data_IF_568136505758
#
_entry.id   IF_568136505758
#
_cell.length_a   1.000
_cell.length_b   1.000
_cell.length_c   1.000
_cell.angle_alpha   90.00
_cell.angle_beta   90.00
_cell.angle_gamma   90.00
#
_symmetry.space_group_name_H-M   'P 1'
#
loop_
_entity.id
_entity.type
_entity.pdbx_description
1 polymer ?
#
# COMPACT_ATOMS: atom_id res chain seq x y z
N UNK A 1 -23.00 8.71 13.44
CA UNK A 1 -23.62 9.90 14.00
C UNK A 1 -25.05 9.79 15.02
N UNK A 2 -24.23 10.61 16.58
CA UNK A 2 -25.09 9.88 17.33
C UNK A 2 -26.14 10.92 17.40
N UNK A 3 -26.46 11.64 16.84
CA UNK A 3 -28.22 13.14 16.02
C UNK A 3 -28.88 12.10 15.47
N UNK A 4 -28.65 11.52 14.52
CA UNK A 4 -29.24 10.34 13.55
C UNK A 4 -29.24 8.66 13.54
N UNK A 5 -28.78 8.40 14.88
CA UNK A 5 -28.57 7.02 15.52
C UNK A 5 -28.12 5.98 13.78
N UNK A 6 -27.16 6.55 12.90
CA UNK A 6 -26.62 6.50 12.03
C UNK A 6 -24.89 5.71 12.21
N UNK A 7 -24.58 4.82 11.89
CA UNK A 7 -23.20 3.90 11.45
C UNK A 7 -22.95 4.30 10.27
N UNK A 8 -21.86 4.66 10.04
CA UNK A 8 -21.03 4.76 8.87
C UNK A 8 -19.75 4.45 8.79
N UNK A 9 -19.86 2.98 8.18
CA UNK A 9 -18.42 2.12 7.53
C UNK A 9 -17.93 2.73 6.38
N UNK A 10 -17.15 3.27 6.06
CA UNK A 10 -16.02 3.60 4.81
C UNK A 10 -15.03 2.68 4.22
N UNK A 11 -14.73 2.44 3.28
CA UNK A 11 -13.28 1.82 2.95
C UNK A 11 -12.87 3.36 1.95
N UNK A 12 -11.40 3.34 1.82
CA UNK A 12 -10.57 4.23 1.34
C UNK A 12 -10.74 4.09 -0.42
N UNK A 13 -10.56 4.68 -1.12
CA UNK A 13 -10.75 4.54 -3.24
C UNK A 13 -10.31 3.62 -3.64
N UNK A 14 -8.91 3.21 -3.26
CA UNK A 14 -7.91 2.34 -3.92
C UNK A 14 -8.08 0.77 -2.71
N UNK A 15 -8.77 1.08 -1.32
CA UNK A 15 -8.74 -0.24 -0.83
C UNK A 15 -7.49 -0.66 -0.19
N UNK A 16 -6.72 0.66 0.21
CA UNK A 16 -5.20 0.83 0.86
C UNK A 16 -5.40 0.39 2.20
N UNK A 17 -6.64 0.48 3.13
CA UNK A 17 -7.04 -0.39 4.31
C UNK A 17 -7.17 -1.47 4.28
N UNK A 18 -7.41 -2.95 4.53
CA UNK A 18 -8.37 -4.07 4.58
C UNK A 18 -9.14 -3.36 5.58
N UNK A 19 -10.56 -4.07 4.97
CA UNK A 19 -11.51 -4.36 5.20
C UNK A 19 -12.54 -5.14 4.95
N UNK A 20 -13.19 -5.72 6.39
CA UNK A 20 -14.05 -7.26 5.94
C UNK A 20 -15.35 -7.09 6.52
N UNK A 21 -16.63 -7.66 5.68
CA UNK A 21 -18.08 -7.12 6.36
C UNK A 21 -17.93 -8.87 5.82
N UNK A 22 -19.03 -9.45 7.22
CA UNK A 22 -19.91 -10.32 7.51
C UNK A 22 -21.06 -10.03 8.15
N UNK A 23 -21.75 -11.14 7.76
CA UNK A 23 -22.80 -11.81 8.84
C UNK A 23 -22.95 -12.82 9.68
N UNK A 24 -23.54 -13.15 10.75
CA UNK A 24 -24.07 -14.18 11.21
C UNK A 24 -25.42 -14.64 10.77
N UNK A 25 -25.83 -16.46 11.46
CA UNK A 25 -26.72 -16.76 11.16
C UNK A 25 -28.34 -15.80 11.54
N UNK A 26 -27.90 -15.01 12.65
CA UNK A 26 -28.55 -14.23 12.90
C UNK A 26 -28.92 -13.01 12.51
N UNK A 27 -28.07 -12.64 11.00
CA UNK A 27 -28.17 -11.16 10.48
C UNK A 27 -27.43 -10.31 11.33
N UNK A 28 -26.56 -10.59 12.58
CA UNK A 28 -26.01 -9.49 12.67
C UNK A 28 -24.82 -9.22 11.96
N UNK A 29 -24.36 -7.69 11.69
CA UNK A 29 -23.27 -7.45 10.78
C UNK A 29 -22.17 -7.38 11.88
N UNK A 30 -20.52 -7.92 11.26
CA UNK A 30 -19.19 -7.58 11.50
C UNK A 30 -18.52 -6.86 10.58
N UNK A 31 -17.82 -5.97 10.65
CA UNK A 31 -17.00 -5.50 10.42
C UNK A 31 -15.84 -5.07 11.44
N UNK A 32 -14.34 -6.03 9.98
CA UNK A 32 -13.29 -5.88 10.66
C UNK A 32 -12.05 -5.98 9.72
N UNK A 33 -10.98 -4.92 10.24
CA UNK A 33 -9.68 -4.66 9.27
C UNK A 33 -9.30 -6.37 9.19
N UNK A 34 -9.22 -7.44 9.28
CA UNK A 34 -8.51 -8.59 9.16
C UNK A 34 -10.06 -10.02 9.18
N UNK A 35 -9.53 -10.45 8.45
CA UNK A 35 -10.53 -11.69 8.03
C UNK A 35 -10.34 -12.82 8.88
N UNK A 36 -9.65 -13.05 9.68
CA UNK A 36 -9.37 -13.89 11.08
C UNK A 36 -10.34 -13.29 12.00
N UNK A 37 -10.37 -12.20 12.65
CA UNK A 37 -11.19 -11.57 13.73
C UNK A 37 -12.97 -11.74 13.79
N UNK A 38 -13.17 -12.62 12.09
CA UNK A 38 -14.64 -12.60 12.54
C UNK A 38 -15.08 -13.73 11.53
N UNK A 39 -13.92 -14.65 10.63
CA UNK A 39 -14.49 -15.90 9.86
C UNK A 39 -15.18 -16.55 10.75
N UNK A 40 -14.90 -17.19 12.08
CA UNK A 40 -15.18 -18.28 13.09
C UNK A 40 -16.71 -17.92 13.36
N UNK A 41 -17.48 -16.53 13.47
CA UNK A 41 -18.58 -16.31 13.69
C UNK A 41 -19.36 -15.73 12.89
N UNK A 42 -19.22 -15.42 11.38
CA UNK A 42 -20.18 -15.32 10.68
C UNK A 42 -19.63 -16.28 9.03
N UNK A 43 -21.11 -16.37 8.85
CA UNK A 43 -21.47 -17.22 8.00
C UNK A 43 -21.11 -17.11 6.70
N UNK A 44 -21.16 -15.91 6.39
CA UNK A 44 -20.44 -15.08 5.05
C UNK A 44 -19.75 -13.93 5.44
N UNK A 45 -18.74 -14.35 4.78
CA UNK A 45 -17.31 -12.88 4.86
C UNK A 45 -16.98 -12.52 3.34
N UNK A 46 -16.87 -11.28 3.42
CA UNK A 46 -16.30 -10.43 1.94
C UNK A 46 -15.59 -9.36 2.62
N UNK A 47 -14.37 -8.97 1.61
CA UNK A 47 -13.88 -7.66 1.73
C UNK A 47 -15.09 -6.60 1.77
N UNK A 48 -14.91 -5.43 2.28
CA UNK A 48 -16.07 -4.39 1.74
C UNK A 48 -15.06 -3.36 0.30
N UNK A 49 -15.78 -3.57 -0.61
CA UNK A 49 -15.55 -2.56 -1.69
C UNK A 49 -14.51 -1.33 -1.54
N UNK A 50 -13.64 -0.96 -1.87
CA UNK A 50 -12.91 0.25 -1.73
C UNK A 50 -13.80 1.37 -2.91
N UNK A 51 -13.45 2.45 -2.37
CA UNK A 51 -14.48 3.46 -2.85
C UNK A 51 -15.87 3.75 -2.27
N UNK A 52 -16.54 2.64 -1.85
CA UNK A 52 -17.74 2.54 -1.45
C UNK A 52 -17.78 2.79 0.64
N UNK A 53 -19.56 3.37 0.47
CA UNK A 53 -19.80 3.20 2.33
C UNK A 53 -20.99 2.95 2.54
N UNK A 54 -20.95 1.82 3.67
CA UNK A 54 -22.39 1.90 4.03
C UNK A 54 -22.78 2.24 5.33
N UNK A 55 -24.06 2.90 5.10
CA UNK A 55 -24.77 3.61 5.86
C UNK A 55 -26.12 2.39 6.89
N UNK A 56 -25.53 2.35 8.01
CA UNK A 56 -26.15 1.04 8.71
C UNK A 56 -27.13 2.44 9.67
N UNK A 57 -28.33 1.88 9.75
CA UNK A 57 -29.65 2.35 10.65
C UNK A 57 -30.37 1.30 11.55
N UNK A 58 -31.21 2.15 12.77
CA UNK A 58 -31.05 0.86 13.30
C UNK A 58 -31.96 -0.34 12.74
N UNK A 59 -32.58 -1.05 13.18
CA UNK A 59 -33.03 -2.59 13.25
C UNK A 59 -32.13 -3.48 11.87
N UNK A 60 -31.11 -3.32 11.59
CA UNK A 60 -30.18 -4.07 10.52
C UNK A 60 -30.58 -3.63 8.88
N UNK A 61 -31.35 -2.88 9.05
CA UNK A 61 -31.49 -2.18 7.68
C UNK A 61 -29.91 -1.41 7.26
N UNK A 62 -28.98 -1.70 6.28
CA UNK A 62 -28.21 -1.01 5.87
C UNK A 62 -28.45 -0.73 4.10
N UNK A 63 -27.55 0.44 3.78
CA UNK A 63 -26.90 0.73 2.30
C UNK A 63 -25.67 0.62 1.97
N UNK A 64 -25.48 0.15 1.05
CA UNK A 64 -24.05 0.73 0.08
C UNK A 64 -24.40 1.52 -0.84
N UNK A 65 -23.23 2.45 -0.86
CA UNK A 65 -22.95 3.31 -1.74
C UNK A 65 -21.77 3.78 -2.26
N UNK A 66 -21.73 3.77 -3.67
CA UNK A 66 -20.48 4.42 -3.62
C UNK A 66 -19.96 5.71 -3.91
N UNK A 67 -19.00 5.93 -3.52
CA UNK A 67 -18.45 7.65 -3.31
C UNK A 67 -17.70 8.13 -4.24
N UNK A 68 -16.63 7.58 -4.82
CA UNK A 68 -15.25 6.71 -5.69
C UNK A 68 -15.53 6.18 -6.62
N UNK A 69 -15.57 6.69 -8.02
CA UNK A 69 -14.90 5.63 -9.34
C UNK A 69 -13.71 6.08 -9.92
N UNK A 70 -13.06 5.32 -10.02
CA UNK A 70 -11.91 5.65 -11.38
C UNK A 70 -12.89 5.98 -12.57
N UNK A 71 -13.04 7.46 -13.18
CA UNK A 71 -12.59 8.15 -14.20
C UNK A 71 -11.89 8.39 -14.65
N UNK A 72 -11.01 7.89 -14.88
CA UNK A 72 -9.95 8.69 -16.27
C UNK A 72 -10.23 9.25 -17.75
N UNK A 73 -10.17 9.99 -17.73
CA UNK A 73 -10.06 10.48 -18.97
C UNK A 73 -9.34 10.05 -20.19
N UNK A 74 -9.38 9.49 -20.91
CA UNK A 74 -8.54 8.69 -22.18
C UNK A 74 -8.26 9.91 -22.81
N UNK A 75 -7.60 10.48 -23.63
CA UNK A 75 -6.75 11.32 -24.03
C UNK A 75 -6.22 12.79 -23.85
N UNK A 76 -5.53 12.90 -23.05
CA UNK A 76 -4.87 14.25 -22.48
C UNK A 76 -3.91 14.46 -23.69
N UNK A 77 -4.12 15.34 -24.13
CA UNK A 77 -2.99 15.78 -25.43
C UNK A 77 -2.17 17.23 -24.98
N UNK A 78 -1.49 17.26 -23.85
CA UNK A 78 -0.44 18.18 -23.36
C UNK A 78 0.90 18.04 -23.84
N UNK A 79 1.47 18.72 -23.66
CA UNK A 79 2.79 18.59 -23.58
C UNK A 79 4.05 18.14 -23.00
N UNK A 80 4.47 17.34 -23.06
CA UNK A 80 5.13 16.21 -22.03
C UNK A 80 5.51 17.39 -20.52
N UNK A 81 6.18 18.05 -21.03
CA UNK A 81 7.27 18.77 -19.79
C UNK A 81 5.89 19.58 -19.01
N UNK A 82 4.73 19.56 -19.32
CA UNK A 82 3.66 19.93 -18.33
C UNK A 82 2.94 18.90 -17.91
N UNK A 83 3.10 17.72 -18.09
CA UNK A 83 2.52 16.36 -17.63
C UNK A 83 3.43 16.18 -16.77
N UNK A 84 5.06 16.06 -16.71
CA UNK A 84 6.37 15.41 -16.18
C UNK A 84 6.11 16.69 -14.87
N UNK A 85 5.69 18.13 -15.03
CA UNK A 85 5.46 18.80 -13.85
C UNK A 85 4.32 18.81 -13.52
N UNK A 86 3.18 18.38 -13.62
CA UNK A 86 2.01 17.73 -13.49
C UNK A 86 2.23 16.88 -12.37
N UNK A 87 2.79 15.43 -12.68
CA UNK A 87 3.47 14.19 -11.45
C UNK A 87 3.82 14.85 -10.34
N UNK A 88 5.16 15.86 -10.69
CA UNK A 88 6.03 15.55 -9.63
C UNK A 88 5.35 16.97 -8.73
N UNK A 89 4.36 17.48 -9.03
CA UNK A 89 3.71 18.53 -8.06
C UNK A 89 3.30 17.61 -7.03
N UNK A 90 1.92 16.68 -8.23
CA UNK A 90 1.00 15.98 -7.24
C UNK A 90 1.42 15.06 -6.09
N UNK A 91 2.77 14.59 -7.04
CA UNK A 91 3.29 13.21 -6.23
C UNK A 91 3.79 14.02 -4.85
N UNK A 92 4.38 15.41 -5.17
CA UNK A 92 5.47 16.20 -3.60
C UNK A 92 3.99 16.26 -3.22
N UNK A 93 3.08 16.82 -3.19
CA UNK A 93 2.16 16.93 -2.49
C UNK A 93 1.68 16.37 -1.30
N UNK A 94 1.22 14.75 -2.16
CA UNK A 94 0.84 13.59 -1.79
C UNK A 94 1.89 13.00 -0.65
N UNK A 95 3.25 12.91 -0.87
CA UNK A 95 3.91 12.84 0.19
C UNK A 95 3.91 14.05 1.29
N UNK A 96 3.91 15.01 1.01
CA UNK A 96 3.67 16.46 2.06
C UNK A 96 2.45 16.21 2.71
N UNK A 97 0.94 15.68 2.41
CA UNK A 97 0.04 15.25 2.75
C UNK A 97 0.35 14.04 3.81
N UNK A 98 0.87 13.48 3.86
CA UNK A 98 1.38 12.06 4.61
C UNK A 98 2.73 12.61 5.64
N UNK A 99 2.99 13.04 5.27
CA UNK A 99 4.70 13.71 6.46
C UNK A 99 3.85 14.25 7.73
N UNK A 100 2.36 14.31 8.40
CA UNK A 100 1.82 14.68 9.52
C UNK A 100 1.88 13.20 10.30
N UNK A 101 3.12 13.26 11.28
CA UNK A 101 3.08 11.84 12.33
C UNK A 101 3.74 12.65 13.84
N UNK A 102 3.34 12.00 14.59
CA UNK A 102 3.47 12.31 16.07
C UNK A 102 5.17 11.31 16.40
N UNK A 103 4.81 9.98 15.59
CA UNK A 103 5.83 9.01 15.65
C UNK A 103 6.99 9.26 14.20
N UNK A 104 8.08 8.84 14.62
CA UNK A 104 9.11 9.00 13.68
C UNK A 104 8.99 7.33 12.60
N UNK A 105 9.58 8.44 11.63
CA UNK A 105 9.12 8.07 10.15
C UNK A 105 10.23 7.72 9.42
N UNK A 106 10.06 6.25 8.95
CA UNK A 106 11.17 5.90 8.18
C UNK A 106 10.80 5.36 6.76
N UNK A 107 11.57 4.85 5.14
CA UNK A 107 11.41 4.56 4.34
C UNK A 107 11.89 3.45 3.90
N UNK A 108 11.24 2.55 2.76
CA UNK A 108 11.11 1.09 2.11
C UNK A 108 12.30 1.79 1.14
N UNK A 109 13.37 1.32 1.22
CA UNK A 109 14.58 1.88 -0.67
C UNK A 109 15.48 0.65 -0.98
N UNK A 110 14.32 -0.10 -1.90
CA UNK A 110 14.92 -1.00 -2.87
C UNK A 110 16.51 -0.49 -3.81
N UNK A 111 16.64 0.64 -3.60
CA UNK A 111 17.30 0.85 -4.89
C UNK A 111 16.67 1.23 -6.18
N UNK A 112 15.08 0.67 -6.26
CA UNK A 112 14.89 1.15 -7.62
C UNK A 112 13.92 2.07 -7.63
N UNK A 113 13.43 2.58 -9.04
CA UNK A 113 13.09 4.13 -9.58
C UNK A 113 11.68 4.45 -8.43
N UNK A 114 10.73 3.19 -7.91
CA UNK A 114 9.50 4.11 -7.64
C UNK A 114 10.10 4.27 -5.97
N UNK A 115 10.49 3.99 -5.38
CA UNK A 115 11.45 3.63 -3.87
C UNK A 115 11.93 4.94 -3.83
N UNK A 116 13.49 5.35 -4.39
CA UNK A 116 14.07 6.20 -4.09
C UNK A 116 13.10 7.37 -4.36
N UNK A 117 12.19 7.37 -5.22
CA UNK A 117 11.75 8.98 -5.72
C UNK A 117 10.93 9.24 -4.11
N UNK A 118 10.11 8.06 -3.85
CA UNK A 118 9.42 8.79 -2.70
C UNK A 118 10.28 8.72 -1.84
N UNK A 119 11.57 8.10 -1.25
CA UNK A 119 12.20 8.12 -0.27
C UNK A 119 13.00 9.49 -0.58
N UNK A 120 13.65 9.89 -1.74
CA UNK A 120 14.09 11.59 -1.98
C UNK A 120 13.22 12.46 -1.64
N UNK A 121 12.08 12.29 -1.95
CA UNK A 121 11.04 13.36 -1.54
C UNK A 121 10.31 13.22 -0.22
N UNK A 122 10.08 12.14 0.65
CA UNK A 122 10.21 12.23 2.06
C UNK A 122 11.63 13.24 2.43
N UNK A 123 12.67 13.01 2.40
CA UNK A 123 13.47 13.44 2.76
C UNK A 123 13.57 14.71 2.38
N UNK A 124 13.81 15.16 1.53
CA UNK A 124 13.43 16.56 1.07
C UNK A 124 12.52 17.53 2.04
N UNK A 125 11.42 16.66 2.41
CA UNK A 125 10.42 17.81 2.98
C UNK A 125 10.48 17.22 4.67
N UNK A 126 11.15 16.18 5.18
CA UNK A 126 11.39 15.33 6.12
C UNK A 126 12.24 16.67 7.05
N UNK A 127 12.00 17.06 8.34
CA UNK A 127 12.64 18.26 8.64
C UNK A 127 13.01 18.49 10.15
N UNK A 128 13.10 16.56 10.25
CA UNK A 128 13.19 16.30 11.69
C UNK A 128 14.56 15.62 12.10
N UNK A 129 15.80 15.60 11.46
CA UNK A 129 17.01 15.16 10.81
C UNK A 129 17.36 14.26 10.10
N UNK A 130 18.07 13.59 9.88
CA UNK A 130 18.30 12.06 8.61
C UNK A 130 17.48 11.14 8.65
N UNK A 131 16.59 10.59 7.77
CA UNK A 131 15.26 10.01 7.10
C UNK A 131 16.26 8.48 7.52
N UNK A 132 15.18 7.56 8.04
CA UNK A 132 16.04 6.02 8.56
C UNK A 132 15.26 5.76 7.02
N UNK A 133 16.11 4.55 6.42
CA UNK A 133 15.48 3.82 4.99
C UNK A 133 16.43 2.57 5.25
N UNK A 134 15.81 1.39 4.42
CA UNK A 134 15.40 0.20 4.99
C UNK A 134 15.23 -0.25 3.80
N UNK A 135 16.49 -1.37 3.59
CA UNK A 135 16.76 -2.56 2.72
C UNK A 135 16.74 -3.89 3.13
N UNK A 136 16.09 -5.01 2.63
CA UNK A 136 16.26 -6.07 3.09
C UNK A 136 16.66 -7.45 1.48
N UNK A 137 17.64 -7.72 1.91
CA UNK A 137 18.08 -9.02 0.54
C UNK A 137 19.13 -9.73 1.14
N UNK A 138 18.99 -11.09 0.43
CA UNK A 138 20.63 -11.99 0.59
C UNK A 138 21.89 -10.90 0.32
N UNK A 139 22.82 -11.87 0.90
CA UNK A 139 23.87 -11.50 1.45
C UNK A 139 24.72 -11.45 -0.04
N UNK A 140 24.54 -10.12 -0.68
CA UNK A 140 25.37 -9.58 -2.06
C UNK A 140 24.27 -9.51 -2.76
N UNK A 141 23.33 -9.81 -2.42
CA UNK A 141 22.29 -9.43 -3.87
C UNK A 141 22.33 -7.98 -4.46
N UNK A 142 21.71 -7.92 -5.59
CA UNK A 142 21.90 -5.98 -6.06
C UNK A 142 21.16 -5.38 -5.28
N UNK A 143 20.16 -5.73 -5.35
CA UNK A 143 18.91 -4.86 -4.39
C UNK A 143 19.48 -3.58 -3.61
N UNK A 144 20.39 -4.68 -2.54
CA UNK A 144 20.96 -3.94 -0.92
C UNK A 144 22.02 -3.09 -1.57
N UNK A 145 23.07 -3.67 -2.82
CA UNK A 145 23.84 -2.24 -3.73
C UNK A 145 23.03 -1.21 -3.98
N UNK A 146 22.45 -1.31 -4.70
CA UNK A 146 21.72 -0.36 -5.45
C UNK A 146 20.62 0.49 -4.26
N UNK A 147 20.56 0.11 -3.40
CA UNK A 147 19.84 1.11 -1.95
C UNK A 147 20.75 1.77 -1.42
N UNK A 148 22.11 0.75 -1.17
CA UNK A 148 23.26 1.50 -0.67
C UNK A 148 23.81 2.64 -1.72
N UNK A 149 24.03 2.86 -2.61
CA UNK A 149 23.93 3.73 -3.52
C UNK A 149 23.16 5.26 -3.55
N UNK A 150 21.55 4.50 -3.45
CA UNK A 150 20.47 5.65 -3.45
C UNK A 150 20.96 6.00 -2.01
N UNK A 151 21.05 5.48 -0.77
CA UNK A 151 21.01 6.20 0.36
C UNK A 151 21.87 7.30 0.70
N UNK A 152 23.47 7.05 0.02
CA UNK A 152 24.40 7.61 -0.31
C UNK A 152 24.16 8.58 -0.59
N UNK A 153 23.23 8.97 -2.09
CA UNK A 153 23.07 10.05 -2.80
C UNK A 153 22.35 10.94 -2.13
N UNK A 154 21.21 10.15 -1.46
CA UNK A 154 20.42 11.04 -0.10
C UNK A 154 20.85 11.17 0.72
N UNK A 155 21.98 10.96 1.06
CA UNK A 155 22.37 11.57 2.61
C UNK A 155 21.53 10.69 3.83
N UNK A 156 20.57 9.56 4.08
CA UNK A 156 20.04 9.11 4.37
C UNK A 156 20.94 8.44 5.38
N UNK A 157 20.08 8.19 7.04
CA UNK A 157 20.68 6.84 7.76
C UNK A 157 20.07 5.45 7.27
N UNK A 158 20.58 4.66 6.40
CA UNK A 158 20.10 3.62 5.74
C UNK A 158 20.83 2.20 6.88
N UNK A 159 19.88 1.53 6.73
CA UNK A 159 20.17 -0.02 7.32
C UNK A 159 19.72 -1.13 5.98
N UNK A 160 21.14 -2.09 5.80
CA UNK A 160 21.03 -2.62 5.20
C UNK A 160 20.67 -4.28 5.96
N UNK A 161 19.34 -4.81 5.30
CA UNK A 161 19.28 -6.07 6.27
C UNK A 161 19.88 -7.35 5.83
N UNK A 162 20.82 -8.13 6.11
CA UNK A 162 20.97 -9.01 5.31
C UNK A 162 20.46 -10.24 6.23
N UNK A 163 19.65 -10.96 4.65
CA UNK A 163 19.19 -12.04 5.92
C UNK A 163 19.24 -13.47 4.92
N UNK A 164 19.35 -15.05 5.29
CA UNK A 164 19.50 -15.92 4.73
C UNK A 164 18.86 -16.28 3.85
N UNK A 165 18.51 -17.19 2.69
CA UNK A 165 17.68 -18.23 2.33
C UNK A 165 16.79 -18.55 3.58
N UNK A 166 17.43 -19.48 4.55
CA UNK A 166 16.50 -20.24 5.36
C UNK A 166 15.50 -19.29 6.41
N UNK A 167 15.99 -17.65 6.42
CA UNK A 167 15.01 -16.97 6.99
C UNK A 167 13.79 -16.51 5.97
N UNK A 168 14.11 -16.69 5.00
CA UNK A 168 12.98 -16.50 3.90
C UNK A 168 11.55 -17.76 4.25
N UNK A 169 12.27 -18.63 4.21
CA UNK A 169 11.50 -20.04 4.06
C UNK A 169 10.78 -20.30 5.28
N UNK A 170 11.76 -19.87 6.43
CA UNK A 170 10.90 -19.81 8.13
C UNK A 170 9.90 -18.84 8.44
N UNK A 171 9.57 -17.88 7.85
CA UNK A 171 8.85 -17.18 7.42
C UNK A 171 7.71 -17.14 6.53
N UNK A 172 7.32 -18.64 6.13
CA UNK A 172 6.50 -18.49 5.08
C UNK A 172 5.07 -18.99 5.84
N UNK A 173 4.68 -19.55 6.77
CA UNK A 173 3.60 -19.81 7.19
C UNK A 173 2.86 -18.19 7.92
N UNK A 174 4.11 -17.83 8.84
CA UNK A 174 3.87 -16.96 9.51
C UNK A 174 2.87 -15.12 8.76
N UNK A 175 3.89 -15.67 7.45
CA UNK A 175 3.23 -14.49 6.61
C UNK A 175 1.98 -14.70 5.78
N UNK A 176 1.67 -15.77 5.58
CA UNK A 176 0.34 -16.41 5.20
C UNK A 176 -0.98 -16.12 6.23
N UNK A 177 -0.40 -16.51 6.88
CA UNK A 177 -1.30 -16.25 8.70
C UNK A 177 -1.60 -14.74 8.99
N UNK A 178 -0.23 -13.89 8.83
CA UNK A 178 -0.66 -12.47 8.77
C UNK A 178 -1.46 -11.65 7.59
N UNK A 179 -1.23 -12.20 6.38
CA UNK A 179 -1.37 -11.34 5.08
C UNK A 179 -2.58 -11.94 4.56
N UNK A 180 -3.17 -13.16 5.07
CA UNK A 180 -4.50 -13.86 5.14
C UNK A 180 -5.02 -14.65 3.19
N UNK A 181 -3.83 -14.69 3.03
CA UNK A 181 -3.36 -15.00 1.75
C UNK A 181 -2.78 -16.31 1.43
N UNK A 182 -2.88 -17.05 0.97
CA UNK A 182 -2.14 -18.09 0.51
C UNK A 182 -1.53 -18.46 -1.25
N UNK A 183 -2.04 -17.05 -2.18
CA UNK A 183 -0.99 -16.81 -3.38
C UNK A 183 0.05 -16.70 -3.69
N UNK A 184 0.83 -17.38 -4.04
CA UNK A 184 2.10 -17.84 -4.45
C UNK A 184 2.64 -16.26 -4.66
N UNK A 185 2.43 -15.69 -5.79
CA UNK A 185 2.98 -14.40 -6.01
C UNK A 185 2.95 -13.61 -4.47
N UNK A 186 2.02 -13.16 -4.01
CA UNK A 186 1.60 -12.47 -2.82
C UNK A 186 1.92 -12.75 -1.99
N UNK A 187 2.43 -14.00 -1.29
CA UNK A 187 3.31 -14.63 -0.07
C UNK A 187 4.49 -14.18 -0.67
N UNK A 188 5.20 -14.39 -1.32
CA UNK A 188 7.27 -14.54 -1.99
C UNK A 188 6.91 -12.66 -1.85
N UNK A 189 6.48 -12.49 -2.46
CA UNK A 189 6.82 -10.46 -2.34
C UNK A 189 5.99 -10.10 -0.78
N UNK A 190 5.52 -10.85 -0.44
CA UNK A 190 5.14 -9.87 1.30
C UNK A 190 6.24 -10.86 2.48
N UNK A 191 7.05 -11.66 2.22
CA UNK A 191 7.95 -12.41 2.63
C UNK A 191 9.49 -11.06 3.13
N UNK A 192 9.74 -10.44 2.35
CA UNK A 192 10.74 -9.13 2.51
C UNK A 192 9.84 -8.27 3.10
N UNK A 193 8.65 -7.53 2.94
CA UNK A 193 8.49 -6.39 3.66
C UNK A 193 7.84 -7.02 5.33
N UNK A 194 7.62 -8.22 5.35
CA UNK A 194 7.11 -8.77 6.78
C UNK A 194 8.80 -8.85 7.42
N UNK A 195 9.63 -8.84 6.70
CA UNK A 195 11.24 -9.56 7.72
C UNK A 195 11.98 -8.07 7.73
N UNK A 196 11.48 -7.09 6.88
CA UNK A 196 11.86 -6.28 6.77
C UNK A 196 11.68 -4.86 8.12
N UNK A 197 10.29 -5.19 8.00
CA UNK A 197 9.88 -4.31 9.12
C UNK A 197 9.10 -5.18 10.57
N UNK A 198 9.86 -6.36 10.81
CA UNK A 198 9.87 -6.92 11.61
C UNK A 198 11.27 -6.26 12.53
N UNK A 199 12.67 -6.29 11.51
CA UNK A 199 13.45 -5.91 12.15
C UNK A 199 13.62 -4.03 12.31
N UNK A 200 12.73 -3.14 11.81
CA UNK A 200 12.34 -1.93 11.91
C UNK A 200 12.01 -1.90 13.50
N UNK A 201 10.90 -2.71 13.66
CA UNK A 201 10.02 -2.86 15.21
C UNK A 201 11.04 -2.95 16.31
N UNK A 202 12.37 -3.81 15.80
CA UNK A 202 12.53 -4.04 16.91
C UNK A 202 14.28 -3.59 17.26
N UNK A 203 14.53 -3.13 16.20
CA UNK A 203 15.69 -1.99 16.20
C UNK A 203 15.54 -0.17 15.99
N UNK A 204 14.31 0.04 15.92
CA UNK A 204 14.20 1.39 15.48
C UNK A 204 12.90 1.59 16.37
N UNK A 205 13.00 3.17 16.56
CA UNK A 205 11.73 3.83 17.25
C UNK A 205 10.61 4.05 15.51
N UNK A 206 10.86 3.46 14.61
CA UNK A 206 10.21 4.22 13.18
C UNK A 206 8.64 3.72 13.44
N UNK A 207 7.27 4.45 13.34
CA UNK A 207 6.29 3.74 13.46
C UNK A 207 5.26 3.92 12.03
N UNK A 208 5.80 4.57 11.12
CA UNK A 208 5.20 5.17 9.75
C UNK A 208 6.60 4.83 9.19
N UNK A 209 5.93 4.09 8.22
CA UNK A 209 7.24 3.95 6.38
C UNK A 209 6.54 4.22 4.93
N UNK A 210 7.43 4.71 4.75
CA UNK A 210 6.95 5.31 3.29
C UNK A 210 7.62 3.90 2.56
N UNK A 211 6.54 3.76 1.59
CA UNK A 211 7.03 3.05 0.44
C UNK A 211 6.36 3.09 -1.02
N UNK A 212 6.95 2.54 -2.26
CA UNK A 212 6.44 2.57 -3.48
C UNK A 212 5.63 2.33 -3.87
N UNK A 213 4.98 1.41 -3.40
CA UNK A 213 3.40 0.82 -3.84
C UNK A 213 2.56 1.24 -4.58
N UNK A 214 1.99 1.03 -5.96
CA UNK A 214 0.88 2.05 -6.34
C UNK A 214 1.47 2.43 -7.94
N UNK A 215 2.85 2.43 -7.98
CA UNK A 215 3.62 3.32 -8.70
C UNK A 215 3.26 2.72 -10.27
N UNK A 216 3.34 0.89 -10.33
CA UNK A 216 3.57 0.00 -11.59
C UNK A 216 2.09 0.20 -12.32
N UNK A 217 0.88 0.20 -11.26
CA UNK A 217 -0.45 -0.20 -11.36
C UNK A 217 -0.98 1.41 -12.25
N UNK A 218 -0.28 2.61 -11.49
CA UNK A 218 -0.47 3.85 -12.15
C UNK A 218 -0.08 4.62 -13.23
N UNK A 219 1.64 4.11 -13.45
CA UNK A 219 2.08 4.74 -14.66
C UNK A 219 2.31 3.23 -15.94
N UNK A 220 1.67 2.04 -15.70
CA UNK A 220 1.51 0.89 -16.47
C UNK A 220 2.91 0.45 -16.77
N UNK A 221 3.88 0.36 -15.99
CA UNK A 221 5.64 0.40 -16.07
C UNK A 221 5.77 -1.29 -15.52
N UNK A 222 4.70 -2.10 -15.69
CA UNK A 222 5.22 -3.59 -15.73
C UNK A 222 5.10 -4.14 -16.93
N UNK A 223 6.50 -4.87 -17.44
CA UNK A 223 7.26 -5.29 -18.47
C UNK A 223 6.02 -5.76 -19.52
N UNK A 224 5.37 -6.68 -19.13
CA UNK A 224 4.54 -7.62 -20.14
C UNK A 224 3.29 -6.63 -20.53
N UNK A 225 3.22 -5.02 -20.23
CA UNK A 225 2.20 -4.42 -20.59
C UNK A 225 2.57 -3.66 -21.90
N UNK A 226 3.98 -3.68 -22.26
CA UNK A 226 4.48 -3.40 -23.20
C UNK A 226 3.99 -4.12 -24.37
N UNK A 227 3.29 -5.17 -24.28
CA UNK A 227 3.34 -5.96 -25.49
C UNK A 227 1.77 -5.62 -25.67
N UNK A 228 0.87 -5.00 -25.26
CA UNK A 228 -0.06 -4.51 -25.37
C UNK A 228 -0.26 -3.42 -26.54
N UNK A 229 -0.42 -3.73 -27.74
CA UNK A 229 -0.25 -2.58 -28.82
C UNK A 229 -1.57 -1.77 -29.15
N UNK A 230 -2.54 -1.77 -28.13
CA UNK A 230 -4.08 -1.10 -28.65
C UNK A 230 -3.62 0.04 -27.12
N UNK A 231 -3.83 1.25 -27.16
CA UNK A 231 -3.98 2.13 -26.27
C UNK A 231 -5.55 2.02 -25.31
N UNK A 232 -6.35 1.53 -26.24
CA UNK A 232 -7.51 0.71 -25.62
C UNK A 232 -7.45 0.31 -24.46
N UNK A 233 -6.57 -1.19 -25.04
CA UNK A 233 -6.93 -2.31 -24.01
C UNK A 233 -5.36 -1.81 -22.86
N UNK A 234 -4.81 -1.40 -23.45
CA UNK A 234 -3.39 -1.18 -22.25
C UNK A 234 -4.69 -0.17 -21.24
N UNK A 235 -4.98 0.68 -21.81
CA UNK A 235 -6.18 1.33 -20.27
C UNK A 235 -6.71 1.05 -19.54
N UNK A 236 -7.68 -0.09 -20.64
CA UNK A 236 -8.47 -0.94 -19.73
C UNK A 236 -7.66 -2.23 -18.69
N UNK A 237 -6.39 -2.39 -19.12
CA UNK A 237 -5.99 -3.40 -18.29
C UNK A 237 -5.14 -2.56 -17.16
N UNK A 238 -4.52 -1.28 -17.14
CA UNK A 238 -4.36 -0.85 -16.30
C UNK A 238 -5.19 -0.05 -15.06
N UNK A 239 -6.45 -0.03 -15.78
CA UNK A 239 -7.76 0.42 -14.93
C UNK A 239 -8.40 -0.87 -14.06
N UNK A 240 -7.93 -2.16 -14.64
CA UNK A 240 -7.99 -3.02 -13.81
C UNK A 240 -6.84 -3.49 -13.21
N UNK A 241 -5.91 -2.79 -13.07
CA UNK A 241 -4.71 -3.53 -11.88
C UNK A 241 -5.47 -2.25 -11.05
N UNK A 242 -5.48 -1.24 -11.27
CA UNK A 242 -5.38 -0.45 -10.32
C UNK A 242 -6.93 -0.56 -9.22
N UNK A 243 -7.76 -0.98 -10.15
CA UNK A 243 -9.11 -1.75 -9.11
C UNK A 243 -8.67 -2.98 -8.28
N UNK A 244 -8.19 -3.84 -9.14
CA UNK A 244 -7.73 -4.59 -8.01
C UNK A 244 -6.85 -4.99 -7.25
N UNK A 245 -6.17 -3.60 -7.28
CA UNK A 245 -4.61 -3.51 -6.48
C UNK A 245 -4.96 -3.68 -4.76
N UNK A 246 -6.32 -3.45 -4.57
CA UNK A 246 -6.56 -4.32 -3.40
C UNK A 246 -6.56 -5.39 -2.47
N UNK A 247 -6.06 -6.69 -3.96
CA UNK A 247 -6.35 -7.88 -3.34
C UNK A 247 -5.06 -8.41 -3.19
N UNK A 248 -3.92 -7.54 -3.97
CA UNK A 248 -2.74 -8.09 -4.81
C UNK A 248 -1.67 -7.09 -3.50
N UNK A 249 -1.11 -6.07 -4.15
CA UNK A 249 -0.22 -5.19 -3.84
C UNK A 249 -0.19 -4.33 -2.41
N UNK A 250 -1.41 -3.57 -2.08
CA UNK A 250 -1.51 -2.66 -1.26
C UNK A 250 -2.23 -3.54 0.16
N UNK A 251 -2.86 -5.15 -0.04
CA UNK A 251 -2.96 -5.66 0.76
C UNK A 251 -2.06 -6.57 1.21
N UNK A 252 -0.99 -7.45 0.55
CA UNK A 252 0.42 -7.53 1.00
C UNK A 252 1.19 -6.68 1.86
N UNK A 253 1.44 -5.64 1.73
CA UNK A 253 1.83 -4.33 1.94
C UNK A 253 1.85 -3.55 3.24
N UNK A 254 0.59 -3.41 3.44
CA UNK A 254 -0.42 -3.52 4.19
C UNK A 254 -0.22 -4.42 5.38
N UNK A 255 -0.87 -5.32 5.31
CA UNK A 255 -0.99 -6.61 6.02
C UNK A 255 0.39 -6.92 6.46
N UNK A 256 1.48 -6.95 5.78
CA UNK A 256 2.91 -7.59 6.23
C UNK A 256 3.47 -6.42 6.96
N UNK A 257 3.22 -5.05 6.69
CA UNK A 257 3.98 -3.98 7.67
C UNK A 257 3.02 -3.67 8.97
N UNK A 258 2.15 -3.83 8.47
CA UNK A 258 0.87 -3.53 9.70
C UNK A 258 0.99 -4.37 11.00
N UNK A 259 1.37 -5.93 10.70
CA UNK A 259 1.16 -7.03 11.75
C UNK A 259 2.35 -6.99 12.97
N UNK A 260 3.89 -6.07 12.31
CA UNK A 260 4.60 -5.67 12.77
C UNK A 260 4.59 -4.09 14.21
N UNK A 261 2.96 -4.17 13.57
CA UNK A 261 3.02 -2.63 14.33
C UNK A 261 3.34 -1.14 14.06
N UNK A 262 3.96 -1.55 12.42
CA UNK A 262 4.18 0.02 11.86
C UNK A 262 2.80 0.35 10.95
N UNK A 263 2.64 1.78 10.53
CA UNK A 263 2.03 1.96 9.60
C UNK A 263 2.62 1.98 8.21
N UNK A 264 2.44 1.72 7.00
CA UNK A 264 2.62 1.95 5.98
C UNK A 264 2.33 3.13 4.91
N UNK A 265 2.51 3.75 4.26
CA UNK A 265 2.02 5.25 3.64
C UNK A 265 2.63 5.31 2.13
N UNK A 266 1.35 5.30 1.51
CA UNK A 266 1.66 4.86 -0.14
C UNK A 266 1.27 6.21 -0.92
N UNK A 267 2.66 6.93 -1.05
CA UNK A 267 1.77 8.22 -2.04
C UNK A 267 1.43 8.21 -3.37
N UNK A 268 1.99 7.16 -3.66
CA UNK A 268 1.40 7.15 -5.32
C UNK A 268 -0.27 6.85 -5.40
N UNK A 269 -0.59 5.98 -4.18
CA UNK A 269 -1.80 6.28 -4.35
C UNK A 269 -2.94 7.58 -3.58
N UNK A 270 -2.69 8.41 -3.72
CA UNK A 270 -3.24 9.45 -3.56
C UNK A 270 -4.32 10.12 -4.56
N UNK A 271 -5.30 10.10 -4.48
CA UNK A 271 -6.30 10.29 -5.25
C UNK A 271 -6.27 11.50 -6.17
N UNK A 272 -5.83 12.49 -5.64
CA UNK A 272 -5.38 13.60 -6.49
C UNK A 272 -4.14 13.41 -7.60
N UNK A 273 -3.15 12.57 -7.34
CA UNK A 273 -2.06 12.36 -8.21
C UNK A 273 -2.72 11.11 -9.41
N UNK A 274 -3.68 10.18 -8.55
CA UNK A 274 -4.24 8.92 -9.44
C UNK A 274 -4.97 9.58 -10.44
N UNK A 275 -5.92 10.64 -10.53
CA UNK A 275 -6.66 11.58 -11.20
C UNK A 275 -5.48 12.05 -12.63
#
# INVERSE_FOLDING_TARGET
DKNNDITYVARDPFGIRPLFIGNTLDNELFICSELKGIHDKCVYVKQFNPGTYLEYKNAGNYSLNKYYQNDFRFNICQPQNFILSCIRNKLTQSVKKRLLSDRPIGALLSGGLDSSLVSALVNLNFKKGHLNTFAIGMKGSEDLKYAQIAADYLGTSHHNIEVAEFDFLNAIEEVIYHIESYDVTTVRASIGNYLVSKYIRENTDCKVIYNGDGSEEIFGSYLWLSQIKSEKDFYEENLKLLTEIHYFDVLRSDRSISSCGLEPRVPFLDKDLVK
#
